data_IF_572408686633
#
_entry.id   IF_572408686633
#
_cell.length_a   1.000
_cell.length_b   1.000
_cell.length_c   1.000
_cell.angle_alpha   90.00
_cell.angle_beta   90.00
_cell.angle_gamma   90.00
#
_symmetry.space_group_name_H-M   'P 1'
#
loop_
_entity.id
_entity.type
_entity.pdbx_description
1 polymer ?
#
# COMPACT_ATOMS: atom_id res chain seq x y z
N UNK A 1 -11.93 7.99 -5.54
CA UNK A 1 -10.65 8.93 -6.54
C UNK A 1 -10.66 9.92 -6.72
N UNK A 2 -9.62 10.57 -6.92
CA UNK A 2 -9.73 12.31 -7.17
C UNK A 2 -9.86 11.98 -8.63
N UNK A 3 -10.25 12.92 -9.03
CA UNK A 3 -10.27 13.09 -10.82
C UNK A 3 -9.08 14.17 -11.03
N UNK A 4 -8.71 13.06 -12.64
CA UNK A 4 -7.70 13.46 -12.95
C UNK A 4 -7.15 14.94 -13.81
N UNK A 5 -6.35 15.70 -13.58
CA UNK A 5 -6.59 16.93 -14.56
C UNK A 5 -5.81 16.54 -15.68
N UNK A 6 -6.34 17.46 -16.97
CA UNK A 6 -6.22 17.35 -18.17
C UNK A 6 -4.72 17.22 -18.22
N UNK A 7 -3.70 17.88 -17.46
CA UNK A 7 -2.24 18.26 -17.58
C UNK A 7 -1.66 17.09 -16.90
N UNK A 8 -2.03 16.13 -15.96
CA UNK A 8 -1.49 14.76 -15.29
C UNK A 8 -1.94 14.36 -16.04
N UNK A 9 -3.18 13.80 -16.74
CA UNK A 9 -3.92 13.08 -18.13
C UNK A 9 -2.73 13.18 -19.68
N UNK A 10 -2.39 13.91 -19.47
CA UNK A 10 -1.33 14.15 -20.80
C UNK A 10 0.02 14.04 -20.56
N UNK A 11 0.84 13.59 -18.80
CA UNK A 11 1.72 13.39 -18.82
C UNK A 11 1.80 11.80 -18.81
N UNK A 12 0.63 10.99 -18.14
CA UNK A 12 0.51 9.60 -17.74
C UNK A 12 0.54 9.27 -19.13
N UNK A 13 -0.62 9.74 -20.37
CA UNK A 13 -0.64 9.00 -22.03
C UNK A 13 0.82 9.36 -22.48
N UNK A 14 1.90 9.84 -21.69
CA UNK A 14 3.29 10.54 -22.22
C UNK A 14 2.89 10.52 -23.96
N UNK A 15 2.22 11.47 -24.28
CA UNK A 15 2.33 12.48 -25.61
C UNK A 15 2.36 13.95 -25.46
N UNK A 16 2.35 14.21 -23.77
CA UNK A 16 2.69 15.88 -23.70
C UNK A 16 1.45 16.39 -23.52
N UNK A 17 1.12 17.75 -22.61
CA UNK A 17 -0.46 18.20 -22.90
C UNK A 17 -0.05 19.30 -24.12
N UNK A 18 0.92 19.75 -25.09
CA UNK A 18 0.43 20.59 -25.79
C UNK A 18 -0.34 19.56 -27.01
N UNK A 19 0.08 18.14 -27.18
CA UNK A 19 -0.61 17.19 -28.09
C UNK A 19 -1.74 16.79 -27.63
N UNK A 20 -2.16 16.51 -26.39
CA UNK A 20 -3.23 15.72 -25.53
C UNK A 20 -4.31 17.20 -25.80
N UNK A 21 -4.06 17.95 -25.21
CA UNK A 21 -4.99 19.01 -24.79
C UNK A 21 -5.45 19.38 -26.52
N UNK A 22 -5.50 18.80 -28.07
CA UNK A 22 -6.05 19.26 -28.71
C UNK A 22 -6.75 18.46 -29.11
N UNK A 23 -7.04 17.37 -28.65
CA UNK A 23 -7.51 15.93 -28.56
C UNK A 23 -8.89 16.34 -27.88
N UNK A 24 -8.91 17.10 -26.77
CA UNK A 24 -9.65 17.62 -25.84
C UNK A 24 -10.43 18.77 -26.29
N UNK A 25 -9.70 20.41 -26.95
CA UNK A 25 -10.71 21.09 -27.37
C UNK A 25 -11.52 20.80 -28.59
N UNK A 26 -12.52 20.56 -28.39
CA UNK A 26 -14.21 20.57 -29.70
C UNK A 26 -13.82 21.55 -30.62
N UNK A 27 -13.17 22.79 -30.71
CA UNK A 27 -12.66 24.59 -31.27
C UNK A 27 -11.72 23.46 -32.26
N UNK A 28 -10.89 22.45 -31.40
CA UNK A 28 -9.67 22.31 -32.31
C UNK A 28 -9.39 20.71 -33.07
N UNK A 29 -10.39 19.71 -32.15
CA UNK A 29 -10.22 18.53 -32.93
C UNK A 29 -11.89 18.66 -32.75
N UNK A 30 -12.49 18.38 -34.33
CA UNK A 30 -13.78 18.38 -35.19
C UNK A 30 -14.08 16.95 -35.35
N UNK A 31 -13.11 15.84 -35.21
CA UNK A 31 -13.40 14.50 -35.48
C UNK A 31 -14.07 13.88 -34.42
N UNK A 32 -14.91 13.04 -34.65
CA UNK A 32 -16.36 12.67 -33.72
C UNK A 32 -15.30 11.54 -33.10
N UNK A 33 -14.04 11.18 -33.60
CA UNK A 33 -13.52 9.74 -33.39
C UNK A 33 -12.49 9.81 -32.81
N UNK A 34 -11.75 9.16 -32.39
CA UNK A 34 -10.23 9.38 -31.47
C UNK A 34 -9.26 8.79 -32.55
N UNK A 35 -8.03 9.28 -32.48
CA UNK A 35 -6.71 8.38 -33.29
C UNK A 35 -7.21 7.14 -32.21
N UNK A 36 -7.02 5.79 -32.63
CA UNK A 36 -6.88 4.34 -31.69
C UNK A 36 -5.52 4.52 -31.14
N UNK A 37 -4.67 4.65 -31.43
CA UNK A 37 -2.99 4.91 -30.78
C UNK A 37 -3.40 5.63 -29.67
N UNK A 38 -4.15 7.12 -29.55
CA UNK A 38 -4.21 7.69 -28.79
C UNK A 38 -5.20 7.48 -27.48
N UNK A 39 -6.05 6.72 -28.11
CA UNK A 39 -7.36 5.73 -27.68
C UNK A 39 -7.26 4.53 -26.67
N UNK A 40 -5.85 3.84 -26.88
CA UNK A 40 -5.24 2.77 -26.30
C UNK A 40 -4.45 3.07 -25.26
N UNK A 41 -3.32 4.30 -25.77
CA UNK A 41 -2.89 5.02 -24.30
C UNK A 41 -3.80 5.75 -22.85
N UNK A 42 -4.92 6.43 -23.68
CA UNK A 42 -5.97 6.69 -22.88
C UNK A 42 -6.27 5.82 -21.56
N UNK A 43 -6.81 4.73 -23.02
CA UNK A 43 -7.32 3.47 -22.17
C UNK A 43 -6.23 2.44 -20.96
N UNK A 44 -5.05 2.66 -21.41
CA UNK A 44 -4.07 1.94 -20.34
C UNK A 44 -4.16 3.24 -19.33
N UNK A 45 -4.18 4.14 -19.19
CA UNK A 45 -4.57 5.18 -17.76
C UNK A 45 -5.53 4.87 -17.02
N UNK A 46 -6.82 5.20 -17.79
CA UNK A 46 -7.84 4.98 -17.24
C UNK A 46 -8.07 3.69 -16.47
N UNK A 47 -7.69 2.33 -17.10
CA UNK A 47 -7.80 1.03 -16.74
C UNK A 47 -7.17 0.89 -15.35
N UNK A 48 -6.16 1.29 -14.77
CA UNK A 48 -5.46 1.05 -13.59
C UNK A 48 -6.46 2.13 -12.99
N UNK A 49 -7.30 2.95 -13.14
CA UNK A 49 -8.56 3.88 -12.61
C UNK A 49 -9.73 3.16 -12.17
N UNK A 50 -9.98 2.10 -13.05
CA UNK A 50 -10.92 0.63 -12.76
C UNK A 50 -12.13 1.41 -14.16
N UNK A 51 -11.48 2.47 -15.08
CA UNK A 51 -12.56 2.23 -16.29
C UNK A 51 -12.20 1.20 -16.97
N UNK A 52 -13.55 0.68 -17.49
CA UNK A 52 -13.35 -0.60 -18.77
C UNK A 52 -12.69 0.24 -19.91
N UNK A 53 -11.27 -0.85 -20.20
CA UNK A 53 -11.03 -0.09 -21.36
C UNK A 53 -11.87 -0.74 -22.72
N UNK A 54 -12.70 -1.45 -22.82
CA UNK A 54 -13.54 -1.48 -24.37
C UNK A 54 -14.59 -0.32 -24.06
N UNK A 55 -15.05 0.26 -23.21
CA UNK A 55 -15.82 1.28 -22.93
C UNK A 55 -14.69 2.55 -23.77
N UNK A 56 -13.99 2.74 -23.36
CA UNK A 56 -12.47 3.70 -23.85
C UNK A 56 -12.39 3.72 -25.22
N UNK A 57 -12.21 2.23 -25.45
CA UNK A 57 -12.05 1.89 -27.70
C UNK A 57 -13.37 2.14 -27.78
N UNK A 58 -14.33 2.79 -27.26
CA UNK A 58 -15.87 3.31 -28.26
C UNK A 58 -15.16 5.11 -28.58
N UNK A 59 -14.03 5.28 -27.81
CA UNK A 59 -14.06 6.82 -28.50
C UNK A 59 -13.07 6.91 -29.83
N UNK A 60 -12.52 5.44 -30.02
CA UNK A 60 -12.30 5.45 -31.62
C UNK A 60 -13.10 4.83 -32.59
N UNK A 61 -14.56 5.34 -32.05
CA UNK A 61 -15.24 4.84 -33.23
C UNK A 61 -15.77 2.93 -33.37
N UNK A 62 -14.69 2.08 -32.43
CA UNK A 62 -14.38 0.92 -32.42
C UNK A 62 -16.68 0.28 -32.10
N UNK A 63 -16.63 -0.72 -32.46
CA UNK A 63 -18.10 -1.36 -31.79
C UNK A 63 -17.72 -2.64 -30.71
N UNK A 64 -18.66 -2.79 -29.89
CA UNK A 64 -18.34 -3.88 -28.96
C UNK A 64 -17.55 -4.93 -29.10
N UNK A 65 -17.56 -5.67 -30.59
CA UNK A 65 -16.77 -6.81 -31.17
C UNK A 65 -15.15 -6.61 -31.85
N UNK A 66 -15.20 -5.02 -32.03
CA UNK A 66 -14.00 -4.77 -32.57
C UNK A 66 -12.67 -4.08 -31.20
N UNK A 67 -13.86 -3.59 -30.45
CA UNK A 67 -13.50 -2.92 -28.83
C UNK A 67 -12.68 -4.07 -28.00
N UNK A 68 -13.42 -5.43 -27.88
CA UNK A 68 -13.23 -6.44 -27.34
C UNK A 68 -11.31 -6.95 -27.14
N UNK A 69 -10.78 -7.22 -28.08
CA UNK A 69 -9.61 -7.66 -28.84
C UNK A 69 -8.72 -6.76 -28.60
N UNK A 70 -8.50 -4.92 -28.95
CA UNK A 70 -8.23 -4.03 -28.45
C UNK A 70 -7.93 -3.86 -26.57
N UNK A 71 -9.26 -3.83 -26.01
CA UNK A 71 -9.12 -4.22 -24.47
C UNK A 71 -8.77 -4.94 -24.16
N UNK A 72 -8.51 -6.23 -24.50
CA UNK A 72 -7.54 -7.31 -23.87
C UNK A 72 -6.36 -6.93 -23.87
N UNK A 73 -5.69 -6.32 -25.44
CA UNK A 73 -4.55 -6.26 -25.78
C UNK A 73 -4.01 -5.00 -24.39
N UNK A 74 -4.76 -3.94 -24.03
CA UNK A 74 -4.42 -3.24 -23.34
C UNK A 74 -4.36 -3.60 -21.66
N UNK A 75 -5.19 -4.62 -20.86
CA UNK A 75 -5.24 -5.51 -20.07
C UNK A 75 -3.71 -6.29 -20.41
N UNK A 76 -3.57 -7.05 -20.76
CA UNK A 76 -2.55 -7.71 -21.03
C UNK A 76 -1.15 -6.57 -20.90
N UNK A 77 -1.47 -5.54 -21.15
CA UNK A 77 0.08 -4.73 -21.45
C UNK A 77 0.37 -4.71 -19.63
N UNK A 78 -0.84 -5.13 -19.10
CA UNK A 78 -0.76 -3.96 -17.74
C UNK A 78 0.19 -4.78 -16.86
N UNK A 79 1.38 -4.36 -15.90
CA UNK A 79 2.36 -5.22 -15.29
C UNK A 79 1.83 -5.49 -14.57
N UNK A 80 2.08 -7.09 -14.77
CA UNK A 80 1.27 -8.23 -13.63
C UNK A 80 1.55 -7.72 -12.00
N UNK A 81 0.62 -7.62 -11.52
CA UNK A 81 1.09 -7.12 -9.77
C UNK A 81 1.01 -8.45 -9.05
N UNK A 82 2.45 -9.10 -8.77
CA UNK A 82 2.42 -10.26 -8.05
C UNK A 82 2.04 -9.72 -6.74
N UNK A 83 0.73 -10.59 -5.83
CA UNK A 83 1.13 -10.49 -4.52
C UNK A 83 1.67 -11.74 -3.89
N UNK A 84 2.58 -11.64 -3.09
CA UNK A 84 3.18 -12.80 -2.10
C UNK A 84 3.04 -12.70 -0.84
N UNK A 85 2.79 -13.91 -0.22
CA UNK A 85 2.07 -13.62 1.24
C UNK A 85 3.28 -13.46 2.12
N UNK A 86 3.65 -13.18 2.91
CA UNK A 86 5.01 -12.87 3.55
C UNK A 86 4.48 -13.13 5.47
N UNK A 87 5.51 -14.25 5.75
CA UNK A 87 5.59 -14.36 7.36
C UNK A 87 6.00 -13.40 7.80
N UNK A 88 5.51 -12.52 8.55
CA UNK A 88 6.10 -11.71 9.16
C UNK A 88 6.72 -12.02 10.95
N UNK A 89 7.97 -12.29 11.64
CA UNK A 89 8.06 -12.28 12.96
C UNK A 89 8.09 -10.51 13.15
N UNK A 90 7.03 -10.44 13.92
CA UNK A 90 6.52 -8.67 14.52
C UNK A 90 7.96 -8.99 15.66
N UNK A 91 8.57 -7.77 16.17
CA UNK A 91 9.06 -7.83 17.05
C UNK A 91 7.86 -7.66 18.31
N UNK A 92 8.58 -7.17 19.77
CA UNK A 92 7.46 -7.61 20.48
C UNK A 92 7.06 -6.09 20.97
N UNK A 93 6.18 -6.13 21.61
CA UNK A 93 5.41 -4.33 21.68
C UNK A 93 6.27 -3.64 22.51
N UNK A 94 6.90 -3.49 23.35
CA UNK A 94 7.66 -3.02 23.87
C UNK A 94 8.78 -2.10 22.95
N UNK A 95 9.48 -3.39 22.25
CA UNK A 95 10.51 -2.71 20.62
C UNK A 95 9.88 -2.09 19.67
N UNK A 96 8.35 -1.95 19.31
CA UNK A 96 7.56 -1.55 18.78
C UNK A 96 6.98 -0.37 19.58
N UNK A 97 7.22 -0.29 20.48
CA UNK A 97 6.78 1.03 21.33
C UNK A 97 7.83 2.26 20.93
N UNK A 98 9.51 1.42 21.65
CA UNK A 98 10.56 2.27 21.50
C UNK A 98 11.09 3.01 20.15
N UNK A 99 10.41 1.47 18.95
CA UNK A 99 10.99 2.46 17.44
C UNK A 99 9.55 3.58 17.29
N UNK A 100 8.32 3.42 17.32
CA UNK A 100 7.95 4.69 17.13
C UNK A 100 8.16 5.44 17.96
N UNK A 101 8.63 5.44 19.14
CA UNK A 101 9.22 6.88 19.72
C UNK A 101 10.34 7.42 18.66
N UNK A 102 11.27 7.02 18.69
CA UNK A 102 12.39 7.24 17.90
C UNK A 102 11.68 7.84 16.32
N UNK A 103 10.92 6.99 15.73
CA UNK A 103 10.16 7.79 14.45
C UNK A 103 9.58 8.88 14.66
N UNK A 104 8.60 8.94 16.20
CA UNK A 104 8.18 10.36 16.31
C UNK A 104 8.84 11.65 16.36
N UNK A 105 10.25 11.66 16.48
CA UNK A 105 11.06 12.14 16.98
C UNK A 105 11.50 12.96 15.41
N UNK A 106 11.43 11.95 14.41
CA UNK A 106 11.27 13.07 13.14
C UNK A 106 10.00 13.55 12.02
N UNK A 107 9.15 13.67 13.02
CA UNK A 107 8.09 14.00 12.68
C UNK A 107 7.78 15.90 13.32
N UNK A 108 7.98 17.01 12.51
CA UNK A 108 7.75 17.95 12.91
C UNK A 108 6.77 18.64 13.69
N UNK A 109 7.48 19.20 14.54
CA UNK A 109 6.63 19.89 16.18
C UNK A 109 5.66 20.78 15.91
N UNK A 110 4.38 19.85 15.82
CA UNK A 110 3.03 21.11 15.63
C UNK A 110 2.15 20.04 14.36
N UNK A 111 3.08 19.02 13.64
CA UNK A 111 1.91 18.41 13.23
C UNK A 111 0.88 17.95 13.67
N UNK A 112 -0.43 17.57 12.94
CA UNK A 112 -1.70 17.39 13.30
C UNK A 112 -1.15 15.39 13.62
N UNK A 113 -2.50 15.21 14.04
CA UNK A 113 -2.53 13.60 13.99
C UNK A 113 -2.36 13.03 12.58
N UNK A 114 -3.54 13.59 11.74
CA UNK A 114 -3.62 13.30 10.99
C UNK A 114 -2.23 13.07 9.36
N UNK A 115 -1.74 14.31 9.83
CA UNK A 115 -0.69 14.75 8.99
C UNK A 115 0.86 13.43 9.82
N UNK A 116 0.92 13.39 10.93
CA UNK A 116 1.65 12.61 11.65
C UNK A 116 1.63 11.01 11.10
N UNK A 117 0.28 10.47 10.98
CA UNK A 117 -0.20 9.61 10.52
C UNK A 117 -0.02 9.23 9.07
N UNK A 118 -0.33 10.43 8.16
CA UNK A 118 0.26 10.42 6.88
C UNK A 118 2.16 10.10 6.33
N UNK A 119 2.78 10.63 7.13
CA UNK A 119 4.27 10.65 7.25
C UNK A 119 5.37 9.28 8.03
N UNK A 120 3.94 8.53 8.85
CA UNK A 120 4.64 7.06 9.09
C UNK A 120 4.31 5.98 8.39
N UNK A 121 3.06 6.40 7.42
CA UNK A 121 2.57 5.44 6.38
C UNK A 121 3.47 5.13 5.36
N UNK A 122 4.10 6.24 5.11
CA UNK A 122 4.92 6.42 4.09
C UNK A 122 6.24 5.73 4.62
N UNK A 123 6.97 6.06 5.65
CA UNK A 123 7.92 5.52 6.10
C UNK A 123 8.14 3.82 6.04
N UNK A 124 6.99 3.13 6.78
CA UNK A 124 6.38 2.25 7.33
C UNK A 124 7.14 1.04 5.83
N UNK A 125 6.81 1.17 4.88
CA UNK A 125 6.75 0.38 3.45
C UNK A 125 8.81 -0.18 3.71
N UNK A 126 9.33 1.34 3.93
CA UNK A 126 10.90 1.50 3.83
C UNK A 126 11.50 1.22 5.00
N UNK A 127 11.19 1.31 6.68
CA UNK A 127 11.01 1.37 7.61
C UNK A 127 11.35 -0.72 8.06
N UNK A 128 10.40 -1.56 7.31
CA UNK A 128 10.24 -2.26 7.39
C UNK A 128 11.24 -3.24 6.05
N UNK A 129 11.64 -2.51 4.88
CA UNK A 129 12.75 -3.03 4.39
C UNK A 129 14.20 -3.33 4.89
N UNK A 130 14.12 -2.34 5.88
CA UNK A 130 15.69 -1.55 6.24
C UNK A 130 16.00 -2.50 7.08
N UNK A 131 15.25 -3.17 8.11
CA UNK A 131 15.20 -4.06 9.21
C UNK A 131 15.22 -5.64 8.68
N UNK A 132 16.29 -6.10 8.51
CA UNK A 132 16.97 -7.59 8.39
C UNK A 132 16.85 -8.08 9.80
N UNK A 133 16.48 -9.13 9.56
CA UNK A 133 16.03 -10.23 11.23
C UNK A 133 16.63 -9.57 12.52
N UNK A 134 16.25 -8.74 13.25
CA UNK A 134 17.04 -8.54 14.63
C UNK A 134 16.83 -9.43 15.05
N UNK A 135 17.98 -10.12 15.19
CA UNK A 135 18.02 -11.32 16.71
C UNK A 135 18.40 -10.30 17.89
N UNK A 136 17.72 -9.93 18.82
CA UNK A 136 17.63 -9.33 19.87
C UNK A 136 18.91 -10.63 20.69
N UNK A 137 19.82 -9.94 20.92
CA UNK A 137 20.81 -10.88 21.91
C UNK A 137 19.70 -11.87 23.04
N UNK A 138 19.99 -12.85 23.19
CA UNK A 138 19.05 -13.64 24.12
C UNK A 138 20.18 -13.55 25.46
N UNK A 139 21.20 -13.17 25.27
CA UNK A 139 22.04 -13.09 26.55
C UNK A 139 21.68 -11.41 27.59
N UNK A 140 20.48 -10.77 27.11
CA UNK A 140 20.51 -9.29 27.98
C UNK A 140 19.07 -9.88 28.94
N UNK A 141 18.57 -11.08 28.33
CA UNK A 141 17.06 -11.78 29.45
C UNK A 141 18.05 -12.56 30.60
N UNK A 142 19.41 -12.90 31.00
CA UNK A 142 19.87 -13.88 31.74
C UNK A 142 19.98 -12.58 33.46
N UNK A 143 18.79 -12.56 33.69
CA UNK A 143 18.94 -12.87 35.61
C UNK A 143 19.66 -11.97 36.25
N UNK A 144 19.03 -11.65 37.63
CA UNK A 144 18.53 -12.48 38.59
C UNK A 144 17.03 -11.47 39.20
N UNK A 145 16.09 -12.15 39.10
CA UNK A 145 15.72 -12.06 41.01
C UNK A 145 14.45 -13.34 41.04
N UNK A 146 14.64 -14.19 41.87
CA UNK A 146 14.05 -14.99 42.44
C UNK A 146 12.80 -14.45 43.55
N UNK A 147 12.26 -14.38 42.91
CA UNK A 147 10.82 -14.14 44.28
C UNK A 147 9.51 -15.11 43.86
N UNK A 148 9.54 -15.98 44.91
CA UNK A 148 8.33 -16.78 45.70
C UNK A 148 8.47 -16.61 46.21
N UNK A 149 6.82 -16.63 46.02
CA UNK A 149 6.19 -16.08 47.16
C UNK A 149 5.77 -17.10 48.25
N UNK A 150 5.74 -16.73 49.69
CA UNK A 150 5.94 -17.91 51.05
C UNK A 150 4.60 -18.30 50.90
N UNK A 151 4.69 -19.75 51.14
CA UNK A 151 3.43 -20.46 51.46
C UNK A 151 3.51 -20.18 52.92
N UNK A 152 2.43 -19.78 53.54
CA UNK A 152 2.14 -20.04 54.86
C UNK A 152 2.12 -20.84 55.61
N UNK A 153 2.85 -21.17 56.59
CA UNK A 153 2.72 -22.45 57.09
C UNK A 153 1.99 -22.08 58.54
N UNK A 154 1.22 -22.71 59.33
CA UNK A 154 0.74 -22.75 60.61
C UNK A 154 -0.38 -23.99 60.40
N UNK A 155 0.54 -25.27 60.91
CA UNK A 155 0.25 -25.90 61.88
C UNK A 155 -1.19 -26.41 61.93
N UNK A 156 -0.98 -27.80 61.81
CA UNK A 156 -0.91 -29.13 63.00
C UNK A 156 -1.82 -29.43 63.91
N UNK A 157 -2.82 -30.22 63.62
CA UNK A 157 -2.40 -31.62 64.63
C UNK A 157 -3.10 -32.82 64.47
N UNK A 158 -2.47 -33.76 64.72
CA UNK A 158 -2.47 -35.20 64.84
C UNK A 158 -3.68 -36.05 64.52
N UNK A 159 -3.14 -37.52 64.28
CA UNK A 159 -3.83 -38.70 63.88
C UNK A 159 -4.19 -39.83 63.37
N UNK A 160 -2.91 -40.33 62.44
CA UNK A 160 -2.63 -41.69 61.99
C UNK A 160 -3.71 -42.64 62.84
N UNK A 161 -3.41 -44.22 62.16
CA UNK A 161 -3.80 -44.51 60.69
C UNK A 161 -5.25 -45.38 60.21
N UNK A 162 -5.30 -46.16 59.01
CA UNK A 162 -6.12 -47.14 58.52
C UNK A 162 -6.57 -48.37 59.51
N UNK A 163 -7.33 -49.02 59.06
CA UNK A 163 -7.36 -50.20 57.96
C UNK A 163 -7.40 -50.41 56.97
#
# INVERSE_FOLDING_TARGET
MPPISIRKMAEEVGIGFPRYSYFEDPKRYKKRELPIDVTRQIAAVLSLRGVDPAEVMQLAGLNETEAEPEARAVEAARPAVQYIPLQVALPSEAALREMFAKLLVLVPEGASRDETAEILARWLPSGFAGIGPYLPDPGAAASPATDAPPRSAATDDHGSPQP
#
